data_IF_506507403086
#
_entry.id   IF_506507403086
#
_cell.length_a   1.000
_cell.length_b   1.000
_cell.length_c   1.000
_cell.angle_alpha   90.00
_cell.angle_beta   90.00
_cell.angle_gamma   90.00
#
_symmetry.space_group_name_H-M   'P 1'
#
loop_
_entity.id
_entity.type
_entity.pdbx_description
1 polymer ?
#
# COMPACT_ATOMS: atom_id res chain seq x y z
N UNK A 1 24.90 -11.10 -4.51
CA UNK A 1 26.49 -12.01 -4.17
C UNK A 1 26.43 -12.13 -2.56
N UNK A 2 25.95 -10.98 -1.88
CA UNK A 2 26.70 -10.73 -0.27
C UNK A 2 25.66 -11.68 0.67
N UNK A 3 24.41 -11.63 -0.06
CA UNK A 3 23.25 -12.90 0.57
C UNK A 3 23.56 -14.52 0.46
N UNK A 4 24.23 -14.30 -0.73
CA UNK A 4 24.77 -16.34 -1.13
C UNK A 4 25.83 -16.33 -0.45
N UNK A 5 26.71 -15.40 -0.41
CA UNK A 5 27.83 -15.84 1.00
C UNK A 5 27.53 -16.01 2.28
N UNK A 6 26.74 -15.26 2.67
CA UNK A 6 26.59 -14.67 4.08
C UNK A 6 25.77 -16.62 4.41
N UNK A 7 24.43 -16.77 3.64
CA UNK A 7 24.12 -18.26 3.69
C UNK A 7 25.39 -19.33 3.57
N UNK A 8 26.21 -19.41 2.62
CA UNK A 8 27.15 -20.30 2.46
C UNK A 8 27.80 -20.21 4.10
N UNK A 9 27.96 -19.47 4.58
CA UNK A 9 28.84 -19.31 5.87
C UNK A 9 28.40 -19.51 7.00
N UNK A 10 26.95 -19.14 7.37
CA UNK A 10 25.94 -19.68 8.33
C UNK A 10 25.66 -21.06 8.39
N UNK A 11 25.34 -22.04 6.71
CA UNK A 11 25.58 -23.23 6.52
C UNK A 11 26.42 -23.81 7.01
N UNK A 12 28.10 -23.76 6.76
CA UNK A 12 28.88 -24.04 7.44
C UNK A 12 29.46 -24.34 9.08
N UNK A 13 29.01 -23.11 9.21
CA UNK A 13 29.06 -23.31 10.67
C UNK A 13 27.85 -23.97 11.63
N UNK A 14 26.79 -24.19 10.74
CA UNK A 14 25.40 -24.67 11.59
C UNK A 14 24.46 -23.76 12.24
N UNK A 15 24.60 -22.46 12.08
CA UNK A 15 24.14 -21.49 12.13
C UNK A 15 22.64 -21.12 11.45
N UNK A 16 22.05 -21.62 10.48
CA UNK A 16 21.19 -21.65 9.23
C UNK A 16 19.73 -22.05 9.79
N UNK A 17 19.05 -21.63 9.71
CA UNK A 17 17.77 -21.81 10.25
C UNK A 17 17.09 -22.96 9.06
N UNK A 18 16.66 -23.78 9.33
CA UNK A 18 15.61 -24.70 8.52
C UNK A 18 14.34 -24.28 8.45
N UNK A 19 13.37 -24.39 9.53
CA UNK A 19 12.44 -23.59 9.61
C UNK A 19 11.67 -22.44 9.75
N UNK A 20 11.96 -21.16 9.02
CA UNK A 20 12.22 -19.96 9.89
C UNK A 20 11.29 -18.93 8.62
N UNK A 21 10.36 -18.62 9.08
CA UNK A 21 9.21 -17.74 8.59
C UNK A 21 8.81 -16.54 8.88
N UNK A 22 9.26 -15.21 8.08
CA UNK A 22 9.05 -14.09 8.98
C UNK A 22 7.41 -13.27 8.35
N UNK A 23 6.94 -12.87 8.85
CA UNK A 23 5.75 -11.93 8.14
C UNK A 23 5.90 -10.29 7.80
N UNK A 24 5.15 -9.81 6.89
CA UNK A 24 5.56 -8.17 7.29
C UNK A 24 4.09 -7.77 7.23
N UNK A 25 3.67 -7.05 7.23
CA UNK A 25 2.18 -6.38 7.73
C UNK A 25 1.87 -5.27 6.69
N UNK A 26 0.98 -4.58 6.34
CA UNK A 26 0.52 -3.41 6.06
C UNK A 26 0.18 -2.60 6.94
N UNK A 27 1.06 -2.41 8.16
CA UNK A 27 0.74 -1.56 9.34
C UNK A 27 -0.22 -1.42 9.99
N UNK A 28 -1.16 -0.50 8.81
CA UNK A 28 -2.39 0.11 9.14
C UNK A 28 -3.54 -0.66 8.18
N UNK A 29 -5.07 -1.09 8.89
CA UNK A 29 -6.09 -2.07 8.17
C UNK A 29 -7.31 -2.03 8.54
N UNK A 30 -8.13 -1.57 7.61
CA UNK A 30 -9.81 -1.05 8.25
C UNK A 30 -10.26 -1.94 8.05
N UNK A 31 -11.15 -2.30 8.93
CA UNK A 31 -12.17 -3.39 9.29
C UNK A 31 -13.55 -2.60 9.73
N UNK A 32 -14.30 -3.04 8.64
CA UNK A 32 -15.96 -2.19 8.57
C UNK A 32 -16.41 -3.46 9.78
N UNK A 33 -17.00 -2.68 10.72
CA UNK A 33 -18.06 -2.84 12.04
C UNK A 33 -19.13 -3.50 11.73
N UNK A 34 -19.25 -5.12 12.11
CA UNK A 34 -20.54 -5.90 11.43
C UNK A 34 -20.51 -6.84 10.69
N UNK A 35 -19.19 -6.36 10.10
CA UNK A 35 -18.75 -7.59 9.15
C UNK A 35 -18.12 -8.86 9.96
N UNK A 36 -18.50 -9.87 9.33
CA UNK A 36 -17.68 -11.29 9.99
C UNK A 36 -16.40 -11.46 9.94
N UNK A 37 -15.67 -11.02 9.14
CA UNK A 37 -14.37 -10.63 8.98
C UNK A 37 -13.87 -10.13 7.91
N UNK A 38 -12.71 -9.98 7.63
CA UNK A 38 -12.06 -8.87 6.65
C UNK A 38 -10.90 -9.49 6.43
N UNK A 39 -10.80 -9.79 4.95
CA UNK A 39 -9.37 -10.52 4.36
C UNK A 39 -8.26 -9.67 4.57
N UNK A 40 -6.86 -9.75 4.92
CA UNK A 40 -6.18 -8.49 5.11
C UNK A 40 -5.08 -9.55 4.13
N UNK A 41 -4.39 -8.75 3.16
CA UNK A 41 -3.22 -8.62 2.62
C UNK A 41 -1.40 -9.01 3.79
N UNK A 42 -1.16 -10.15 3.68
CA UNK A 42 0.01 -10.21 4.68
C UNK A 42 1.49 -10.62 3.61
N UNK A 43 2.47 -10.09 3.74
CA UNK A 43 3.85 -11.00 3.10
C UNK A 43 4.45 -11.99 3.83
N UNK A 44 4.60 -12.84 3.44
CA UNK A 44 5.79 -14.06 4.20
C UNK A 44 6.78 -14.26 3.53
N UNK A 45 8.01 -14.24 4.32
CA UNK A 45 9.19 -14.70 3.57
C UNK A 45 10.08 -15.79 4.73
N UNK A 46 10.32 -16.67 3.25
CA UNK A 46 10.60 -17.32 4.02
C UNK A 46 12.53 -17.53 3.95
N UNK A 47 12.95 -17.51 5.08
CA UNK A 47 14.11 -17.42 5.25
C UNK A 47 14.93 -18.75 6.04
N UNK A 48 14.27 -19.75 5.79
CA UNK A 48 14.55 -20.96 6.15
C UNK A 48 14.85 -21.91 4.75
N UNK A 49 15.91 -22.92 5.00
CA UNK A 49 16.10 -23.93 3.71
C UNK A 49 15.10 -25.29 3.52
N UNK A 50 13.72 -25.18 4.36
CA UNK A 50 12.97 -26.04 3.51
C UNK A 50 11.86 -25.39 3.41
N UNK A 51 11.38 -25.90 2.11
CA UNK A 51 10.26 -25.70 1.50
C UNK A 51 9.01 -25.39 2.78
N UNK A 52 8.42 -24.63 2.44
CA UNK A 52 6.98 -24.43 3.63
C UNK A 52 5.71 -24.90 3.06
N UNK A 53 5.22 -25.81 3.69
CA UNK A 53 3.94 -26.17 2.85
C UNK A 53 2.56 -25.49 3.77
N UNK A 54 3.12 -25.67 4.99
CA UNK A 54 1.90 -24.76 5.94
C UNK A 54 2.61 -23.85 7.20
N UNK A 55 1.64 -23.19 7.73
CA UNK A 55 2.44 -22.22 9.03
C UNK A 55 1.12 -22.53 10.27
N UNK A 56 1.26 -22.82 11.27
CA UNK A 56 0.62 -22.39 12.68
C UNK A 56 0.46 -20.57 12.65
N UNK A 57 -0.48 -20.01 13.08
CA UNK A 57 -0.17 -18.29 14.00
C UNK A 57 -1.49 -18.77 14.68
N UNK A 58 -0.94 -17.19 15.36
CA UNK A 58 -1.80 -16.81 16.47
C UNK A 58 -1.92 -15.45 16.27
N UNK A 59 -2.75 -14.59 16.97
CA UNK A 59 -3.26 -13.29 17.17
C UNK A 59 -3.17 -13.42 18.73
N UNK A 60 -2.53 -11.74 18.78
CA UNK A 60 -2.76 -11.66 20.01
C UNK A 60 -2.90 -9.82 20.22
N UNK A 61 -3.96 -9.58 20.91
CA UNK A 61 -4.88 -8.43 21.17
C UNK A 61 -4.09 -7.77 22.38
N UNK A 62 -3.21 -6.70 21.91
CA UNK A 62 -2.52 -6.25 22.94
C UNK A 62 -3.07 -5.73 24.10
N UNK A 63 -4.17 -4.78 23.52
CA UNK A 63 -5.58 -3.83 24.54
C UNK A 63 -6.18 -4.77 25.65
N UNK A 64 -6.29 -6.14 24.97
CA UNK A 64 -7.43 -6.48 25.74
C UNK A 64 -6.50 -8.19 26.51
N UNK A 65 -5.24 -8.21 26.36
CA UNK A 65 -4.64 -9.26 26.64
C UNK A 65 -4.86 -10.51 26.44
N UNK A 66 -5.95 -10.72 25.37
CA UNK A 66 -6.69 -12.33 24.07
C UNK A 66 -5.11 -12.78 23.29
N UNK A 67 -5.54 -13.83 22.91
CA UNK A 67 -4.84 -14.78 22.10
C UNK A 67 -6.04 -15.81 21.67
N UNK A 68 -5.90 -15.52 20.29
CA UNK A 68 -6.77 -16.37 19.37
C UNK A 68 -5.79 -17.48 18.62
N UNK A 69 -6.76 -18.33 18.31
CA UNK A 69 -5.74 -19.76 17.74
C UNK A 69 -5.29 -20.95 18.51
N UNK A 70 -4.11 -21.95 17.89
CA UNK A 70 -3.43 -21.36 16.60
C UNK A 70 -4.89 -21.63 15.68
N UNK A 71 -4.67 -20.61 14.24
CA UNK A 71 -4.60 -21.08 12.97
C UNK A 71 -3.40 -21.40 12.33
N UNK A 72 -4.32 -22.56 11.47
CA UNK A 72 -3.01 -23.20 9.91
C UNK A 72 -3.85 -23.33 8.77
N UNK A 73 -2.46 -22.51 8.22
CA UNK A 73 -2.74 -21.76 6.72
C UNK A 73 -1.60 -22.95 6.25
N UNK A 74 -2.40 -23.92 5.01
CA UNK A 74 -2.05 -24.53 4.19
C UNK A 74 -1.66 -23.78 2.82
N UNK A 75 -0.74 -24.06 2.07
CA UNK A 75 0.41 -23.73 0.87
C UNK A 75 0.07 -24.57 -0.56
N UNK A 76 -1.16 -23.93 -1.12
CA UNK A 76 -1.24 -24.92 -2.51
C UNK A 76 0.04 -25.24 -3.34
N UNK A 77 0.98 -24.45 -3.10
CA UNK A 77 2.30 -24.50 -3.66
C UNK A 77 3.30 -24.24 -2.34
N UNK A 78 4.67 -25.17 -2.30
CA UNK A 78 5.40 -24.70 -0.85
C UNK A 78 5.51 -23.27 -1.30
N UNK A 79 6.59 -22.81 -0.33
CA UNK A 79 7.06 -21.46 0.04
C UNK A 79 8.48 -21.74 -0.49
N UNK A 80 9.33 -21.40 -1.17
CA UNK A 80 10.76 -21.72 -1.34
C UNK A 80 11.48 -21.16 -0.63
N UNK A 81 12.78 -21.63 -0.15
CA UNK A 81 14.00 -20.58 0.13
C UNK A 81 14.05 -19.27 -0.24
N UNK A 82 13.76 -18.30 0.09
CA UNK A 82 14.18 -16.80 -0.17
C UNK A 82 12.89 -16.28 -0.90
N UNK A 83 11.86 -16.87 -0.69
CA UNK A 83 10.33 -16.38 -1.44
C UNK A 83 9.63 -15.72 -0.53
N UNK A 84 9.39 -14.55 -1.18
CA UNK A 84 8.57 -14.12 -0.58
C UNK A 84 7.01 -13.83 -1.14
N UNK A 85 5.86 -14.34 -0.56
CA UNK A 85 4.61 -14.48 -1.03
C UNK A 85 3.76 -13.49 -0.24
N UNK A 86 2.56 -13.28 -0.85
CA UNK A 86 1.19 -12.56 -0.38
C UNK A 86 0.42 -13.36 0.03
N UNK A 87 -0.01 -13.27 1.27
CA UNK A 87 -1.15 -14.74 1.89
C UNK A 87 -2.44 -13.46 2.29
N UNK A 88 -3.83 -14.31 1.95
CA UNK A 88 -4.76 -13.63 3.04
C UNK A 88 -5.23 -14.35 4.14
N UNK A 89 -5.38 -13.12 4.89
CA UNK A 89 -5.53 -13.36 6.25
C UNK A 89 -6.55 -13.10 6.85
N UNK A 90 -7.62 -13.77 7.15
CA UNK A 90 -9.47 -13.06 8.03
C UNK A 90 -8.83 -12.32 9.24
N UNK A 91 -9.24 -11.77 9.00
CA UNK A 91 -8.87 -10.67 10.72
C UNK A 91 -10.88 -10.41 10.67
N UNK A 92 -11.26 -10.45 11.74
CA UNK A 92 -12.37 -9.53 12.36
C UNK A 92 -12.39 -8.82 13.31
N UNK A 93 -13.44 -7.77 12.97
CA UNK A 93 -13.41 -6.14 13.37
C UNK A 93 -13.72 -6.39 14.57
N UNK A 94 -13.23 -5.23 15.38
CA UNK A 94 -13.56 -4.99 17.02
C UNK A 94 -15.12 -4.68 16.81
N UNK A 95 -15.55 -4.78 18.19
CA UNK A 95 -17.14 -4.40 18.71
C UNK A 95 -17.15 -3.63 18.97
N UNK A 96 -16.07 -2.53 18.85
CA UNK A 96 -16.32 -0.96 18.89
C UNK A 96 -15.54 0.17 18.08
N UNK A 97 -15.75 1.08 17.43
CA UNK A 97 -15.16 1.89 16.82
C UNK A 97 -13.84 2.29 17.39
N UNK A 98 -12.93 2.17 16.76
CA UNK A 98 -11.31 2.83 16.99
C UNK A 98 -10.01 1.65 16.29
N UNK A 99 -9.06 2.07 17.13
CA UNK A 99 -8.25 1.32 16.34
C UNK A 99 -7.45 0.28 17.99
N UNK A 100 -7.27 -0.58 17.38
CA UNK A 100 -6.57 -2.00 18.27
C UNK A 100 -5.41 -2.45 17.69
N UNK A 101 -4.17 -3.06 18.47
CA UNK A 101 -3.44 -3.46 18.03
C UNK A 101 -3.10 -4.79 18.03
N UNK A 102 -2.96 -5.20 16.95
CA UNK A 102 -2.66 -6.98 17.06
C UNK A 102 -1.75 -7.38 16.56
N UNK A 103 -0.88 -8.23 17.32
CA UNK A 103 -0.02 -9.19 17.16
C UNK A 103 0.02 -10.02 15.94
N UNK A 104 0.31 -10.80 14.81
CA UNK A 104 0.04 -11.54 14.16
C UNK A 104 1.38 -12.33 14.42
N UNK A 105 1.24 -13.60 14.91
CA UNK A 105 2.90 -14.33 15.52
C UNK A 105 2.45 -15.84 14.67
N UNK A 106 3.76 -16.22 13.83
CA UNK A 106 3.66 -17.38 13.35
C UNK A 106 4.57 -18.45 14.51
N UNK A 107 3.87 -19.33 14.57
CA UNK A 107 4.47 -20.43 15.85
C UNK A 107 4.95 -21.42 15.34
N UNK A 108 4.83 -21.80 14.56
CA UNK A 108 5.19 -22.98 13.77
C UNK A 108 4.97 -22.70 12.24
N UNK A 109 6.21 -23.82 11.69
CA UNK A 109 6.50 -23.95 9.86
C UNK A 109 6.53 -25.73 9.90
N UNK A 110 5.61 -26.10 8.97
CA UNK A 110 5.63 -27.64 8.35
C UNK A 110 4.83 -28.11 9.63
N UNK A 111 4.73 -27.67 10.82
CA UNK A 111 4.26 -28.45 12.28
C UNK A 111 5.62 -28.34 13.22
N UNK A 112 6.72 -27.59 13.06
CA UNK A 112 7.92 -27.75 13.73
C UNK A 112 7.88 -26.17 13.85
N UNK A 113 8.47 -26.02 15.23
CA UNK A 113 9.08 -24.67 15.72
C UNK A 113 9.04 -23.67 14.72
N UNK A 114 8.68 -22.36 14.62
CA UNK A 114 9.58 -21.04 13.53
C UNK A 114 10.69 -20.82 14.30
N UNK A 115 11.79 -20.91 13.88
CA UNK A 115 13.00 -20.12 13.99
C UNK A 115 13.02 -19.02 13.90
N UNK A 116 12.39 -18.20 13.10
CA UNK A 116 12.67 -16.68 13.16
C UNK A 116 12.65 -15.58 14.31
N UNK A 117 13.57 -15.17 14.01
CA UNK A 117 13.98 -14.03 15.24
C UNK A 117 12.64 -12.77 14.81
N UNK A 118 12.21 -12.68 13.95
CA UNK A 118 11.36 -11.81 13.61
C UNK A 118 10.00 -12.77 13.01
N UNK A 119 9.88 -13.67 14.09
CA UNK A 119 8.29 -14.57 13.22
C UNK A 119 7.17 -13.98 13.72
N UNK A 120 6.92 -12.69 14.19
CA UNK A 120 5.84 -11.69 14.21
C UNK A 120 5.65 -10.44 13.81
N UNK A 121 4.77 -9.82 13.77
CA UNK A 121 4.70 -8.89 13.26
C UNK A 121 3.45 -7.97 13.84
N UNK A 122 3.57 -6.45 13.96
CA UNK A 122 2.21 -5.64 14.43
C UNK A 122 1.48 -5.44 13.51
N UNK A 123 0.46 -5.36 13.48
CA UNK A 123 -1.02 -4.19 12.81
C UNK A 123 -1.73 -3.57 13.46
N UNK A 124 -1.82 -2.06 13.17
CA UNK A 124 -3.01 -0.89 13.74
C UNK A 124 -4.23 -1.72 13.71
N UNK A 125 -5.39 -2.06 13.70
CA UNK A 125 -7.04 -2.25 13.04
C UNK A 125 -7.72 -1.56 13.57
N UNK A 126 -8.51 -0.58 12.13
CA UNK A 126 -8.95 0.36 12.56
C UNK A 126 -10.35 0.29 12.38
N UNK A 127 -10.89 -0.36 13.48
CA UNK A 127 -13.00 -0.62 13.46
C UNK A 127 -13.23 0.69 12.73
N UNK A 128 -14.13 0.82 11.50
CA UNK A 128 -14.69 1.80 10.92
C UNK A 128 -16.53 1.10 10.87
N UNK A 129 -17.28 2.14 10.72
CA UNK A 129 -18.80 2.13 10.44
C UNK A 129 -18.71 2.01 8.81
N UNK A 130 -17.84 2.78 8.41
CA UNK A 130 -17.50 2.85 6.77
C UNK A 130 -16.38 2.70 6.59
N UNK A 131 -15.92 1.85 5.53
CA UNK A 131 -14.80 1.62 4.74
C UNK A 131 -14.51 2.84 4.38
N UNK A 132 -13.20 3.78 4.68
CA UNK A 132 -12.62 4.57 4.12
C UNK A 132 -12.58 4.45 2.58
N UNK A 133 -13.15 5.65 1.24
CA UNK A 133 -12.55 5.17 -0.42
C UNK A 133 -11.75 6.28 -0.19
N UNK A 134 -10.05 6.12 -0.61
CA UNK A 134 -9.22 6.16 -1.52
C UNK A 134 -9.49 6.78 -2.65
N UNK A 135 -9.41 8.60 -2.75
CA UNK A 135 -9.43 9.13 -4.01
C UNK A 135 -8.23 9.40 -4.47
N UNK A 136 -7.69 9.20 -5.99
CA UNK A 136 -6.69 9.80 -6.25
C UNK A 136 -6.70 11.14 -6.84
N UNK A 137 -5.48 11.91 -6.31
CA UNK A 137 -5.45 13.20 -6.27
C UNK A 137 -5.27 13.34 -7.71
N UNK A 138 -5.64 14.17 -8.66
CA UNK A 138 -4.86 15.03 -9.72
C UNK A 138 -5.42 16.28 -9.77
N UNK A 139 -2.93 16.82 -9.75
CA UNK A 139 -3.47 18.28 -9.76
C UNK A 139 -2.59 18.47 -11.59
N UNK A 140 -3.41 19.50 -11.99
CA UNK A 140 -3.12 19.93 -13.09
C UNK A 140 -2.14 21.73 -12.75
N UNK A 141 -1.34 21.46 -12.91
CA UNK A 141 -0.61 22.93 -12.79
C UNK A 141 -0.62 23.85 -13.76
N UNK A 142 -1.53 24.98 -13.96
CA UNK A 142 -1.16 25.96 -14.79
C UNK A 142 -0.95 27.37 -14.92
N UNK A 143 -0.86 28.24 -15.82
CA UNK A 143 -0.82 29.45 -15.41
C UNK A 143 -1.64 30.22 -17.01
N UNK A 144 -2.53 31.27 -16.86
CA UNK A 144 -3.57 31.72 -18.07
C UNK A 144 -2.48 32.43 -18.92
N UNK A 145 -1.04 32.72 -18.97
CA UNK A 145 -0.08 32.80 -19.74
C UNK A 145 0.44 31.36 -20.48
N UNK A 146 0.30 30.46 -20.27
CA UNK A 146 0.85 29.44 -20.65
C UNK A 146 -0.14 28.81 -21.74
N UNK A 147 0.49 28.61 -23.20
CA UNK A 147 0.04 28.55 -24.37
C UNK A 147 -0.19 26.70 -24.34
N UNK A 148 -0.09 25.55 -23.79
CA UNK A 148 0.34 24.86 -23.45
C UNK A 148 -0.74 24.38 -22.71
N UNK A 149 -0.88 24.82 -21.56
CA UNK A 149 -1.81 24.09 -20.36
C UNK A 149 -3.11 24.34 -20.86
N UNK A 150 -3.89 24.17 -22.03
CA UNK A 150 -5.29 24.20 -22.31
C UNK A 150 -5.25 22.33 -22.24
N UNK A 151 -4.06 21.69 -22.52
CA UNK A 151 -4.15 20.72 -22.81
C UNK A 151 -4.41 19.73 -21.88
N UNK A 152 -3.72 20.16 -20.45
CA UNK A 152 -3.53 19.69 -18.85
C UNK A 152 -5.39 19.77 -18.33
N UNK A 153 -5.70 21.06 -18.58
CA UNK A 153 -7.15 21.44 -18.46
C UNK A 153 -8.10 20.09 -18.51
N UNK A 154 -8.13 20.01 -20.03
CA UNK A 154 -9.14 18.97 -20.89
C UNK A 154 -8.78 17.59 -20.27
N UNK A 155 -7.50 17.20 -20.43
CA UNK A 155 -6.96 15.82 -19.62
C UNK A 155 -7.41 15.66 -17.98
N UNK A 156 -7.40 16.30 -17.01
CA UNK A 156 -7.62 16.38 -16.00
C UNK A 156 -9.29 16.36 -16.08
N UNK A 157 -10.14 17.30 -16.69
CA UNK A 157 -11.51 17.22 -16.46
C UNK A 157 -11.85 16.00 -17.09
N UNK A 158 -11.48 15.10 -18.16
CA UNK A 158 -11.77 14.38 -18.90
C UNK A 158 -11.54 12.71 -17.64
N UNK A 159 -10.34 12.72 -16.73
CA UNK A 159 -9.80 12.00 -15.95
C UNK A 159 -11.15 12.38 -14.98
N UNK A 160 -11.76 13.35 -14.23
CA UNK A 160 -12.73 13.58 -13.11
C UNK A 160 -13.98 13.22 -13.73
N UNK A 161 -14.43 13.38 -14.75
CA UNK A 161 -15.81 12.97 -15.37
C UNK A 161 -15.96 11.15 -15.23
N UNK A 162 -14.78 10.55 -15.86
CA UNK A 162 -13.91 9.56 -16.10
C UNK A 162 -14.32 8.28 -14.87
N UNK A 163 -13.86 8.96 -13.74
CA UNK A 163 -13.76 8.66 -12.52
C UNK A 163 -14.27 9.55 -11.29
N UNK A 164 -15.41 9.75 -11.53
CA UNK A 164 -15.87 10.63 -10.17
C UNK A 164 -16.07 10.69 -9.38
N UNK A 165 -15.84 8.95 -9.12
CA UNK A 165 -16.18 8.56 -7.09
C UNK A 165 -14.66 8.40 -6.63
N UNK A 166 -13.23 8.20 -7.68
CA UNK A 166 -11.73 7.85 -7.49
C UNK A 166 -11.43 8.93 -8.18
N UNK A 167 -11.76 9.97 -7.83
CA UNK A 167 -10.19 10.92 -8.45
C UNK A 167 -11.10 12.40 -8.19
N UNK A 168 -9.56 12.92 -7.54
CA UNK A 168 -10.32 14.46 -7.00
C UNK A 168 -9.28 15.01 -7.85
N UNK A 169 -9.78 15.76 -8.65
CA UNK A 169 -8.53 16.85 -9.55
C UNK A 169 -8.96 18.20 -9.51
N UNK A 170 -7.56 18.99 -9.27
CA UNK A 170 -7.62 20.40 -8.99
C UNK A 170 -6.84 21.14 -10.12
N UNK A 171 -7.16 21.88 -10.31
CA UNK A 171 -6.39 23.16 -11.06
C UNK A 171 -5.73 23.91 -10.22
N UNK A 172 -4.11 23.99 -10.48
CA UNK A 172 -3.25 24.91 -9.36
C UNK A 172 -2.52 25.84 -10.58
N UNK A 173 -2.87 27.39 -10.01
CA UNK A 173 -2.65 28.29 -11.44
C UNK A 173 -1.36 28.47 -10.55
N UNK A 174 -0.46 29.25 -11.73
CA UNK A 174 1.32 29.54 -10.97
C UNK A 174 1.26 30.86 -11.29
N UNK A 175 1.51 31.87 -10.79
CA UNK A 175 2.14 33.49 -11.15
C UNK A 175 1.01 33.87 -11.42
N UNK A 176 -0.35 33.73 -11.84
CA UNK A 176 -0.91 34.73 -12.09
C UNK A 176 -2.75 35.30 -11.51
N UNK A 177 -3.56 36.34 -11.99
CA UNK A 177 -4.01 36.87 -11.30
C UNK A 177 -5.30 35.20 -10.44
N UNK A 178 -5.65 34.12 -11.00
CA UNK A 178 -6.17 33.45 -10.31
C UNK A 178 -5.21 32.76 -9.17
N UNK A 179 -4.23 32.42 -9.34
CA UNK A 179 -3.12 32.12 -7.92
C UNK A 179 -2.98 32.91 -6.70
N UNK A 180 -3.24 34.31 -7.29
CA UNK A 180 -3.54 35.36 -6.46
C UNK A 180 -4.97 35.02 -5.30
N UNK A 181 -6.02 34.40 -5.41
CA UNK A 181 -6.81 34.02 -5.20
C UNK A 181 -6.83 32.87 -4.08
N UNK A 182 -6.47 32.24 -4.49
CA UNK A 182 -6.32 30.62 -3.46
C UNK A 182 -5.28 29.93 -3.09
N UNK A 183 -4.54 30.13 -4.27
CA UNK A 183 -3.46 29.28 -4.43
C UNK A 183 -2.14 29.68 -3.52
N UNK A 184 -1.87 30.83 -2.91
CA UNK A 184 -1.07 31.11 -2.47
C UNK A 184 -0.70 30.65 -1.27
N UNK A 185 -1.41 30.36 0.06
CA UNK A 185 -0.97 29.70 1.03
C UNK A 185 -0.72 28.17 1.50
N UNK A 186 -1.21 27.36 0.31
CA UNK A 186 -0.86 26.50 0.57
C UNK A 186 -0.05 25.53 -0.91
N UNK A 187 -0.06 25.94 -2.07
CA UNK A 187 0.85 25.77 -3.02
C UNK A 187 2.02 26.33 -3.52
N UNK A 188 2.27 27.70 -3.02
CA UNK A 188 3.29 28.46 -3.30
C UNK A 188 4.71 27.82 -2.79
N UNK A 189 4.80 27.18 -1.30
CA UNK A 189 6.05 26.18 -1.02
C UNK A 189 6.09 24.95 -1.76
N UNK A 190 4.89 24.30 -2.18
CA UNK A 190 4.73 23.07 -3.25
C UNK A 190 5.60 23.48 -4.35
N UNK A 191 5.11 24.49 -4.85
CA UNK A 191 5.76 24.93 -6.20
C UNK A 191 7.36 24.99 -6.58
N UNK A 192 7.92 25.99 -5.34
CA UNK A 192 9.21 26.58 -5.33
C UNK A 192 9.84 24.97 -4.81
N UNK A 193 9.38 24.45 -4.24
CA UNK A 193 10.47 23.20 -3.26
C UNK A 193 10.44 21.99 -4.43
N UNK A 194 9.47 21.82 -5.51
CA UNK A 194 9.83 20.73 -6.09
C UNK A 194 10.28 21.40 -7.71
N UNK A 195 10.33 22.80 -7.48
CA UNK A 195 10.40 23.67 -8.95
C UNK A 195 9.47 23.39 -10.10
N UNK A 196 8.18 22.90 -9.88
CA UNK A 196 7.07 22.53 -10.64
C UNK A 196 6.77 23.66 -12.54
N UNK A 197 7.13 23.34 -13.26
CA UNK A 197 7.27 24.24 -14.59
C UNK A 197 5.90 23.35 -14.89
N UNK A 198 4.97 24.46 -15.54
CA UNK A 198 4.02 24.20 -16.76
C UNK A 198 4.10 24.25 -17.90
N UNK A 199 3.21 23.57 -18.28
CA UNK A 199 1.96 22.79 -17.72
C UNK A 199 2.92 21.54 -17.58
N UNK A 200 2.12 21.30 -16.18
CA UNK A 200 2.49 19.71 -15.80
C UNK A 200 1.47 19.12 -15.12
N UNK A 201 0.90 17.69 -14.97
CA UNK A 201 0.19 17.67 -14.88
C UNK A 201 0.61 16.22 -13.53
N UNK A 202 -0.33 16.16 -12.27
CA UNK A 202 0.56 14.67 -11.04
C UNK A 202 -0.63 14.40 -10.58
N UNK A 203 -0.03 12.63 -10.15
CA UNK A 203 -0.77 12.00 -9.91
C UNK A 203 -0.96 11.21 -9.03
N UNK A 204 -1.11 12.05 -7.33
CA UNK A 204 -1.20 10.99 -6.06
C UNK A 204 0.37 12.18 -5.50
N UNK A 205 0.47 12.76 -5.78
CA UNK A 205 1.89 13.52 -5.95
C UNK A 205 3.41 12.73 -6.14
N UNK A 206 3.28 12.25 -6.89
CA UNK A 206 4.05 11.23 -7.38
C UNK A 206 4.72 11.85 -8.39
N UNK A 207 6.00 12.67 -8.33
CA UNK A 207 7.17 13.40 -9.42
C UNK A 207 7.40 12.33 -10.62
N UNK A 208 7.27 10.71 -10.16
CA UNK A 208 7.76 10.01 -11.32
C UNK A 208 6.76 9.84 -12.45
N UNK A 209 5.16 10.54 -11.56
CA UNK A 209 3.83 10.26 -12.80
C UNK A 209 4.21 11.41 -14.24
N UNK A 210 5.22 12.08 -14.33
CA UNK A 210 6.21 13.02 -15.10
C UNK A 210 5.89 11.63 -16.44
N UNK A 211 5.74 10.34 -16.74
CA UNK A 211 5.24 9.77 -17.65
C UNK A 211 3.71 9.42 -18.19
N UNK A 212 2.96 10.45 -17.15
CA UNK A 212 1.57 10.37 -17.75
C UNK A 212 1.30 10.95 -19.55
N UNK A 213 1.29 10.29 -20.38
CA UNK A 213 0.93 10.87 -21.41
C UNK A 213 -0.19 11.58 -21.94
N UNK A 214 -0.12 12.66 -21.59
CA UNK A 214 -1.50 13.64 -21.94
C UNK A 214 -2.14 13.34 -23.10
N UNK A 215 -1.62 13.18 -23.92
CA UNK A 215 -2.18 12.73 -25.59
C UNK A 215 -2.45 11.38 -25.41
N UNK A 216 -2.39 10.64 -24.29
CA UNK A 216 -3.26 9.44 -23.87
C UNK A 216 -4.74 9.95 -23.64
N UNK A 217 -4.64 10.51 -22.86
CA UNK A 217 -6.03 11.45 -22.49
C UNK A 217 -6.83 11.87 -23.31
N UNK A 218 -6.00 12.75 -24.00
CA UNK A 218 -6.67 13.18 -25.17
C UNK A 218 -7.48 12.18 -26.67
N UNK A 219 -6.37 11.08 -26.52
CA UNK A 219 -7.46 10.15 -27.38
C UNK A 219 -8.43 9.59 -26.84
N UNK A 220 -8.54 9.31 -25.37
CA UNK A 220 -9.49 8.73 -24.66
C UNK A 220 -11.00 9.55 -24.94
N UNK A 221 -10.80 10.90 -24.96
CA UNK A 221 -11.59 11.80 -25.50
C UNK A 221 -12.55 11.68 -26.56
N UNK A 222 -11.24 11.84 -27.55
CA UNK A 222 -11.97 12.22 -28.77
C UNK A 222 -12.14 10.70 -29.36
N UNK A 223 -12.17 9.34 -28.78
CA UNK A 223 -12.67 8.33 -29.16
C UNK A 223 -14.36 8.33 -28.55
N UNK A 224 -14.74 9.47 -27.33
CA UNK A 224 -15.54 8.99 -26.87
C UNK A 224 -16.92 10.05 -27.68
N UNK A 225 -16.74 11.23 -28.17
CA UNK A 225 -17.42 12.03 -29.02
C UNK A 225 -17.67 11.74 -30.71
N UNK A 226 -17.39 10.45 -30.66
CA UNK A 226 -17.85 9.85 -32.02
C UNK A 226 -18.57 8.50 -31.42
#
# INVERSE_FOLDING_TARGET
QSWQQAQKIAERIGCWAKNSVAPMTPGNVFLKMGDKETVVPLKLTNWGDTEVTSISYTFYYTDKQVSEGPFVLNFDQPLKDGETREVKIPIKPGQKLGKEELLFNITQVNGQYNEASAGYAYLTCCTVNKMPHKRVLVEDYAGMWCWHCPIGLVATDAIARMYPDDVVAVSVHKTDDISKVVSRLVYEGLIDRYAVTVPAVWVARDNKAAGFDITDAFKIEKSKVT
#
